data_IF_788362921364
#
_entry.id   IF_788362921364
#
_cell.length_a   1.000
_cell.length_b   1.000
_cell.length_c   1.000
_cell.angle_alpha   90.00
_cell.angle_beta   90.00
_cell.angle_gamma   90.00
#
_symmetry.space_group_name_H-M   'P 1'
#
loop_
_entity.id
_entity.type
_entity.pdbx_description
1 polymer ?
#
# COMPACT_ATOMS: atom_id res chain seq x y z
N UNK A 1 -53.34 18.09 -19.98
CA UNK A 1 -52.23 17.68 -18.70
C UNK A 1 -51.56 16.50 -19.27
N UNK A 2 -50.15 16.68 -19.15
CA UNK A 2 -49.51 15.14 -19.22
C UNK A 2 -49.65 14.76 -17.90
N UNK A 3 -49.45 13.34 -18.08
CA UNK A 3 -49.62 12.49 -16.57
C UNK A 3 -48.39 12.63 -16.66
N UNK A 4 -47.43 12.67 -15.47
CA UNK A 4 -46.32 12.32 -14.68
C UNK A 4 -46.69 10.61 -14.44
N UNK A 5 -46.14 9.71 -15.48
CA UNK A 5 -45.77 8.28 -14.41
C UNK A 5 -44.43 8.71 -14.10
N UNK A 6 -44.40 8.86 -12.47
CA UNK A 6 -43.42 8.60 -11.62
C UNK A 6 -43.33 7.20 -11.64
N UNK A 7 -42.33 6.66 -12.69
CA UNK A 7 -41.95 5.05 -12.69
C UNK A 7 -41.04 5.08 -11.06
N UNK A 8 -41.51 4.31 -10.44
CA UNK A 8 -41.33 3.85 -9.21
C UNK A 8 -40.16 2.86 -9.50
N UNK A 9 -38.95 3.69 -9.42
CA UNK A 9 -37.34 3.23 -9.22
C UNK A 9 -37.45 1.90 -8.49
N UNK A 10 -37.67 0.66 -8.96
CA UNK A 10 -37.47 -0.64 -7.87
C UNK A 10 -36.00 -0.90 -8.21
N UNK A 11 -35.19 -1.08 -7.20
CA UNK A 11 -33.52 -1.58 -7.50
C UNK A 11 -34.22 -3.12 -7.18
N UNK A 12 -33.60 -3.56 -8.67
CA UNK A 12 -34.06 -5.22 -8.59
C UNK A 12 -33.10 -6.22 -8.40
N UNK A 13 -31.49 -5.68 -8.34
CA UNK A 13 -30.44 -6.55 -8.18
C UNK A 13 -29.20 -6.18 -7.25
N UNK A 14 -28.60 -6.75 -6.64
CA UNK A 14 -27.20 -5.96 -6.21
C UNK A 14 -25.99 -6.11 -7.20
N UNK A 15 -25.75 -5.62 -7.85
CA UNK A 15 -25.17 -5.35 -9.26
C UNK A 15 -23.59 -5.77 -8.52
N UNK A 16 -23.02 -5.57 -7.89
CA UNK A 16 -21.77 -5.67 -6.71
C UNK A 16 -21.58 -5.54 -5.77
N UNK A 17 -21.49 -6.75 -5.19
CA UNK A 17 -20.63 -6.13 -3.42
C UNK A 17 -19.46 -6.11 -3.42
N UNK A 18 -18.50 -4.60 -3.51
CA UNK A 18 -16.84 -4.50 -2.65
C UNK A 18 -17.07 -5.10 -1.33
N UNK A 19 -16.72 -6.51 -1.02
CA UNK A 19 -16.88 -6.74 0.68
C UNK A 19 -15.00 -6.81 0.48
N UNK A 20 -15.08 -7.09 2.03
CA UNK A 20 -13.78 -6.86 2.41
C UNK A 20 -12.98 -7.62 1.77
N UNK A 21 -13.81 -9.23 1.21
CA UNK A 21 -12.72 -9.79 0.81
C UNK A 21 -12.35 -9.35 -1.01
N UNK A 22 -13.20 -8.73 -1.35
CA UNK A 22 -12.81 -8.13 -2.94
C UNK A 22 -11.53 -6.81 -2.90
N UNK A 23 -11.82 -5.98 -1.73
CA UNK A 23 -10.74 -4.91 -1.38
C UNK A 23 -9.49 -5.71 -0.95
N UNK A 24 -9.24 -6.56 -0.36
CA UNK A 24 -8.02 -7.70 0.25
C UNK A 24 -7.31 -8.45 -1.40
N UNK A 25 -8.34 -8.73 -1.83
CA UNK A 25 -8.02 -9.24 -3.26
C UNK A 25 -7.15 -8.35 -4.37
N UNK A 26 -7.86 -7.31 -4.45
CA UNK A 26 -7.04 -6.18 -4.93
C UNK A 26 -5.84 -6.25 -4.58
N UNK A 27 -5.77 -5.94 -3.50
CA UNK A 27 -4.06 -5.44 -2.66
C UNK A 27 -3.03 -6.59 -3.05
N UNK A 28 -3.78 -8.16 -3.01
CA UNK A 28 -3.22 -9.40 -3.32
C UNK A 28 -2.84 -9.34 -4.80
N UNK A 29 -3.66 -8.84 -5.79
CA UNK A 29 -3.35 -8.59 -7.39
C UNK A 29 -2.56 -7.07 -7.92
N UNK A 30 -2.34 -6.63 -6.99
CA UNK A 30 -0.93 -5.24 -7.05
C UNK A 30 -0.18 -6.05 -6.53
N UNK A 31 0.12 -7.18 -5.48
CA UNK A 31 1.07 -7.06 -5.09
C UNK A 31 1.70 -8.43 -5.92
N UNK A 32 1.13 -9.23 -6.62
CA UNK A 32 1.54 -10.25 -7.50
C UNK A 32 1.95 -9.77 -9.13
N UNK A 33 0.68 -8.87 -9.37
CA UNK A 33 0.81 -7.91 -10.61
C UNK A 33 -0.10 -8.88 -11.71
N UNK A 34 -1.16 -9.50 -11.31
CA UNK A 34 -1.93 -10.48 -11.90
C UNK A 34 -2.76 -8.98 -12.89
N UNK A 35 -3.16 -7.78 -11.66
CA UNK A 35 -3.70 -6.57 -12.90
C UNK A 35 -2.26 -6.23 -14.12
N UNK A 36 -1.47 -6.50 -14.33
CA UNK A 36 -0.95 -6.10 -15.41
C UNK A 36 -0.17 -7.02 -16.30
N UNK A 37 -0.06 -8.41 -15.49
CA UNK A 37 0.79 -9.75 -16.45
C UNK A 37 -0.55 -10.58 -16.16
N UNK A 38 -1.00 -10.93 -17.67
CA UNK A 38 -2.47 -11.82 -17.71
C UNK A 38 -2.23 -13.05 -18.05
N UNK A 39 -0.63 -13.46 -17.88
CA UNK A 39 -0.35 -14.90 -17.26
C UNK A 39 -0.28 -15.13 -16.11
N UNK A 40 -0.70 -14.39 -14.76
CA UNK A 40 -0.69 -14.42 -13.54
C UNK A 40 -2.19 -14.61 -13.13
N UNK A 41 -2.68 -15.86 -12.50
CA UNK A 41 -3.67 -15.59 -11.78
C UNK A 41 -3.48 -14.89 -10.46
N UNK A 42 -4.43 -14.54 -10.14
CA UNK A 42 -4.37 -14.42 -8.15
C UNK A 42 -4.17 -15.53 -7.33
N UNK A 43 -4.92 -16.61 -8.04
CA UNK A 43 -4.49 -17.91 -6.71
C UNK A 43 -2.66 -18.48 -6.92
N UNK A 44 -2.47 -18.05 -8.17
CA UNK A 44 -1.05 -18.32 -8.39
C UNK A 44 0.11 -18.29 -7.04
N UNK A 45 0.72 -19.02 -6.68
CA UNK A 45 2.21 -19.02 -5.73
C UNK A 45 2.88 -18.63 -5.89
N UNK A 46 3.13 -16.94 -5.57
CA UNK A 46 4.26 -16.57 -5.98
C UNK A 46 5.22 -16.01 -4.31
N UNK A 47 6.28 -16.38 -5.07
CA UNK A 47 7.39 -15.95 -3.14
C UNK A 47 7.80 -14.68 -3.07
N UNK A 48 8.05 -13.99 -1.81
CA UNK A 48 7.90 -12.91 -1.37
C UNK A 48 8.84 -11.84 -2.35
N UNK A 49 9.84 -12.49 -2.48
CA UNK A 49 11.20 -11.76 -2.94
C UNK A 49 10.52 -11.56 -4.79
N UNK A 50 9.63 -12.59 -5.68
CA UNK A 50 9.37 -12.44 -7.27
C UNK A 50 7.92 -11.59 -7.32
N UNK A 51 7.66 -11.48 -6.19
CA UNK A 51 6.42 -10.16 -6.40
C UNK A 51 6.32 -9.21 -6.66
N UNK A 52 5.62 -8.81 -7.72
CA UNK A 52 6.09 -7.38 -8.51
C UNK A 52 6.18 -5.99 -7.51
N UNK A 53 5.21 -5.81 -6.85
CA UNK A 53 5.37 -5.07 -5.69
C UNK A 53 5.07 -5.71 -4.52
N UNK A 54 6.06 -5.54 -3.46
CA UNK A 54 6.17 -6.06 -2.01
C UNK A 54 5.66 -5.10 -1.53
N UNK A 55 4.57 -5.49 -0.07
CA UNK A 55 4.15 -4.87 1.04
C UNK A 55 4.32 -3.98 1.45
N UNK A 56 5.80 -4.05 1.37
CA UNK A 56 6.36 -3.00 2.41
C UNK A 56 6.32 -1.99 1.56
N UNK A 57 6.35 -1.73 0.25
CA UNK A 57 6.28 -1.06 -0.45
C UNK A 57 4.69 -0.07 -0.63
N UNK A 58 4.22 -0.59 0.04
CA UNK A 58 2.76 -0.04 -0.57
C UNK A 58 2.28 0.87 0.67
N UNK A 59 1.32 1.98 0.09
CA UNK A 59 1.07 3.07 1.21
C UNK A 59 -0.77 2.72 1.20
N UNK A 60 -1.43 2.38 1.98
CA UNK A 60 -2.86 2.10 2.18
C UNK A 60 -3.79 3.55 2.97
N UNK A 61 -4.72 3.63 1.92
CA UNK A 61 -4.84 4.92 2.81
C UNK A 61 -6.67 4.40 2.79
N UNK A 62 -7.68 4.57 3.84
CA UNK A 62 -9.02 4.39 3.65
C UNK A 62 -9.65 5.18 5.12
N UNK A 63 -10.84 4.73 5.19
CA UNK A 63 -11.86 5.71 6.23
C UNK A 63 -12.67 4.82 7.14
N UNK A 64 -12.42 4.04 7.18
CA UNK A 64 -12.76 3.47 8.62
C UNK A 64 -12.62 1.66 8.83
N UNK A 65 -13.70 1.35 9.71
CA UNK A 65 -13.20 -0.17 10.10
C UNK A 65 -14.26 -1.11 8.94
N UNK A 66 -14.34 -0.80 8.14
CA UNK A 66 -14.73 -1.79 7.03
C UNK A 66 -13.27 -1.86 6.13
N UNK A 67 -11.96 -1.57 6.43
CA UNK A 67 -10.63 -1.60 6.13
C UNK A 67 -9.79 -2.58 6.87
N UNK A 68 -10.53 -2.86 8.11
CA UNK A 68 -9.88 -3.19 9.23
C UNK A 68 -8.83 -4.47 9.14
N UNK A 69 -9.30 -5.60 7.38
CA UNK A 69 -8.95 -6.71 7.40
C UNK A 69 -7.59 -6.24 6.56
N UNK A 70 -7.51 -5.16 5.37
CA UNK A 70 -6.98 -4.62 4.89
C UNK A 70 -5.42 -3.73 5.36
N UNK A 71 -6.05 -3.16 6.77
CA UNK A 71 -4.75 -2.67 7.58
C UNK A 71 -4.14 -3.27 7.77
N UNK A 72 -4.53 -4.95 8.51
CA UNK A 72 -4.07 -5.40 9.43
C UNK A 72 -3.06 -6.00 8.29
N UNK A 73 -3.14 -6.77 7.00
CA UNK A 73 -3.12 -6.97 5.96
C UNK A 73 -1.35 -6.45 5.58
N UNK A 74 -1.47 -5.43 5.09
CA UNK A 74 -0.85 -4.23 5.03
C UNK A 74 -0.10 -3.60 6.07
N UNK A 75 -0.54 -3.51 6.70
CA UNK A 75 0.46 -3.65 8.58
C UNK A 75 1.65 -4.59 8.85
N UNK A 76 0.76 -5.93 8.98
CA UNK A 76 1.24 -7.47 8.93
C UNK A 76 2.83 -7.28 8.09
N UNK A 77 2.86 -6.79 6.80
CA UNK A 77 3.59 -7.28 5.71
C UNK A 77 4.46 -6.01 5.65
N UNK A 78 4.83 -5.49 6.82
CA UNK A 78 5.45 -3.93 6.84
C UNK A 78 5.37 -2.66 6.01
N UNK A 79 4.01 -2.50 5.72
CA UNK A 79 3.62 -1.43 4.72
C UNK A 79 2.75 -0.48 5.17
N UNK A 80 2.72 0.54 4.84
CA UNK A 80 2.00 2.14 5.58
C UNK A 80 0.26 1.70 5.58
N UNK A 81 -0.10 2.56 6.39
CA UNK A 81 -1.48 2.36 6.69
C UNK A 81 -1.54 3.38 7.30
N UNK A 82 -3.07 4.31 6.69
CA UNK A 82 -3.23 5.35 6.97
C UNK A 82 -4.60 5.88 6.82
N UNK A 83 -5.16 6.35 7.90
CA UNK A 83 -6.66 6.40 8.25
C UNK A 83 -7.03 7.65 7.70
N UNK A 84 -8.25 8.31 7.15
CA UNK A 84 -8.69 9.50 6.71
C UNK A 84 -10.10 9.40 6.87
N UNK A 85 -10.26 10.76 7.60
CA UNK A 85 -11.74 11.65 7.96
C UNK A 85 -12.12 12.94 7.03
N UNK A 86 -13.18 13.16 7.23
CA UNK A 86 -14.14 13.94 6.23
C UNK A 86 -13.64 15.48 7.17
N UNK A 87 -13.50 16.72 7.21
CA UNK A 87 -13.07 17.69 7.77
C UNK A 87 -14.73 18.40 8.50
N UNK A 88 -14.06 18.41 9.95
CA UNK A 88 -15.26 18.47 10.60
C UNK A 88 -16.48 16.93 11.00
N UNK A 89 -15.65 16.20 10.34
CA UNK A 89 -16.62 14.40 10.48
C UNK A 89 -16.01 13.78 11.76
N UNK A 90 -16.78 14.56 13.07
CA UNK A 90 -16.54 13.62 14.23
C UNK A 90 -16.48 12.91 15.13
N UNK A 91 -17.46 12.37 14.32
CA UNK A 91 -17.86 10.62 14.44
C UNK A 91 -16.32 9.82 13.83
N UNK A 92 -16.39 10.05 12.77
CA UNK A 92 -15.11 9.42 11.62
C UNK A 92 -14.02 9.39 12.11
N UNK A 93 -13.28 11.21 12.67
CA UNK A 93 -12.30 11.20 13.58
C UNK A 93 -12.22 10.11 14.95
N UNK A 94 -13.90 9.67 15.72
CA UNK A 94 -13.42 9.25 16.22
C UNK A 94 -13.37 7.48 16.20
N UNK A 95 -13.66 7.58 15.07
CA UNK A 95 -13.40 6.11 14.02
C UNK A 95 -11.56 5.84 14.10
N UNK A 96 -11.42 6.19 13.36
CA UNK A 96 -10.19 6.16 12.84
C UNK A 96 -8.62 6.53 13.98
N UNK A 97 -9.47 7.42 14.82
CA UNK A 97 -8.12 7.61 16.03
C UNK A 97 -8.31 6.07 17.12
N UNK A 98 -9.54 5.76 16.87
CA UNK A 98 -9.51 4.35 17.60
C UNK A 98 -8.87 3.05 16.95
N UNK A 99 -8.97 3.11 15.83
CA UNK A 99 -8.10 2.30 15.25
C UNK A 99 -6.77 2.54 15.04
N UNK A 100 -6.21 4.09 14.98
CA UNK A 100 -4.58 3.85 15.79
C UNK A 100 -4.37 3.33 17.26
N UNK A 101 -5.49 3.89 18.44
CA UNK A 101 -5.10 3.30 19.23
C UNK A 101 -5.12 1.91 19.78
N UNK A 102 -5.74 1.12 18.44
CA UNK A 102 -5.30 -0.85 18.43
C UNK A 102 -4.34 -0.62 17.60
N UNK A 103 -3.53 0.17 17.26
CA UNK A 103 -2.27 0.12 16.35
C UNK A 103 -2.89 -1.25 15.06
N UNK A 104 -3.61 -0.42 14.58
CA UNK A 104 -4.46 -1.09 13.18
C UNK A 104 -3.87 -0.09 11.93
N UNK A 105 -3.52 1.47 12.37
CA UNK A 105 -3.15 2.20 11.35
C UNK A 105 -1.98 2.51 11.81
N UNK A 106 -1.19 3.60 10.62
CA UNK A 106 0.02 3.97 11.85
C UNK A 106 -0.59 5.21 12.23
N UNK A 107 -0.79 6.14 11.24
CA UNK A 107 -1.54 7.41 11.39
C UNK A 107 -2.55 7.40 10.83
N UNK A 108 -3.36 8.88 10.86
CA UNK A 108 -4.65 9.13 10.43
C UNK A 108 -4.18 10.90 10.40
N UNK A 109 -5.16 11.56 9.26
CA UNK A 109 -5.94 12.91 9.08
C UNK A 109 -6.95 13.25 8.09
N UNK A 110 -7.21 14.45 8.52
CA UNK A 110 -8.11 14.95 7.34
C UNK A 110 -8.23 14.52 5.94
N UNK A 111 -9.11 14.33 4.86
CA UNK A 111 -9.15 13.69 3.81
C UNK A 111 -8.89 15.13 2.70
N UNK A 112 -7.91 16.02 3.25
CA UNK A 112 -7.08 16.76 2.87
C UNK A 112 -6.03 16.93 1.96
N UNK A 113 -5.69 16.49 0.77
CA UNK A 113 -4.07 15.84 0.03
C UNK A 113 -3.34 17.51 -0.69
N UNK A 114 -4.41 18.71 -0.25
CA UNK A 114 -3.24 19.65 -1.23
C UNK A 114 -2.28 19.58 -0.56
N UNK A 115 -0.89 20.23 -0.92
CA UNK A 115 0.29 20.52 -0.54
C UNK A 115 0.43 21.25 0.55
N UNK A 116 1.32 20.51 1.65
CA UNK A 116 1.26 21.54 2.87
C UNK A 116 0.45 20.96 3.83
N UNK A 117 -0.54 20.48 3.66
CA UNK A 117 -1.36 19.47 4.67
C UNK A 117 -0.75 18.42 5.06
N UNK A 118 -1.56 17.99 6.75
CA UNK A 118 -1.15 17.36 7.14
C UNK A 118 -0.88 16.04 6.76
N UNK A 119 -1.99 15.37 6.14
CA UNK A 119 -2.23 14.11 4.65
C UNK A 119 -1.28 13.92 3.65
N UNK A 120 -1.08 15.43 3.41
CA UNK A 120 -0.15 15.22 2.48
C UNK A 120 1.20 15.08 2.97
N UNK A 121 2.10 15.34 3.74
CA UNK A 121 2.98 15.34 4.21
C UNK A 121 3.31 14.54 4.96
N UNK A 122 2.19 13.56 5.17
CA UNK A 122 2.58 11.80 5.90
C UNK A 122 2.57 11.18 4.81
N UNK A 123 2.00 10.79 3.33
CA UNK A 123 1.76 10.82 2.22
C UNK A 123 3.29 10.46 1.93
N UNK A 124 3.47 12.04 1.98
CA UNK A 124 4.73 12.50 0.91
C UNK A 124 5.92 11.54 1.61
N UNK A 125 6.09 11.96 2.95
CA UNK A 125 7.18 11.21 3.68
C UNK A 125 7.15 9.86 3.26
N UNK A 126 6.14 8.90 3.70
CA UNK A 126 6.25 8.07 3.22
C UNK A 126 6.27 7.26 2.13
N UNK A 127 6.01 8.17 1.18
CA UNK A 127 7.01 7.51 -0.34
C UNK A 127 8.44 7.49 -0.62
N UNK A 128 8.84 8.83 0.37
CA UNK A 128 10.18 9.41 -0.01
C UNK A 128 11.09 8.00 1.07
N UNK A 129 10.12 7.39 2.39
CA UNK A 129 10.81 6.46 3.48
C UNK A 129 11.11 5.17 2.17
N UNK A 130 9.64 5.35 1.31
CA UNK A 130 9.96 3.56 0.57
C UNK A 130 10.64 3.92 -0.48
N UNK A 131 10.65 5.06 -0.97
CA UNK A 131 12.15 5.31 -1.97
C UNK A 131 13.49 5.12 -1.52
N UNK A 132 13.57 5.54 -0.71
CA UNK A 132 15.21 5.23 0.43
C UNK A 132 15.16 3.80 0.39
N UNK A 133 14.37 3.00 1.06
CA UNK A 133 14.56 1.96 1.39
C UNK A 133 14.44 0.79 0.17
N UNK A 134 14.04 1.11 -1.09
CA UNK A 134 14.03 0.54 -2.51
C UNK A 134 15.12 0.48 -3.00
N UNK A 135 16.08 1.86 -2.72
CA UNK A 135 17.43 1.90 -3.31
C UNK A 135 18.53 1.33 -2.32
N UNK A 136 18.11 1.23 -0.92
CA UNK A 136 19.16 1.12 0.07
C UNK A 136 18.85 -1.13 -0.33
N UNK A 137 17.72 -1.24 -0.12
CA UNK A 137 17.81 -2.68 -0.70
C UNK A 137 18.70 -3.53 -2.00
N UNK A 138 18.47 -2.79 -3.35
CA UNK A 138 18.84 -2.62 -4.30
C UNK A 138 20.55 -2.50 -4.11
N UNK A 139 21.06 -1.53 -3.67
CA UNK A 139 22.35 -1.68 -3.19
C UNK A 139 22.98 -2.84 -2.40
N UNK A 140 21.83 -3.26 -1.76
CA UNK A 140 22.56 -4.49 -0.33
C UNK A 140 22.81 -5.97 -1.23
N UNK A 141 21.56 -5.51 -1.84
CA UNK A 141 21.89 -7.23 -3.18
C UNK A 141 22.94 -6.83 -4.09
N UNK A 142 23.09 -5.87 -4.30
CA UNK A 142 24.05 -5.89 -5.40
C UNK A 142 25.64 -6.25 -4.81
N UNK A 143 25.85 -5.49 -3.32
CA UNK A 143 27.15 -5.76 -2.75
C UNK A 143 27.57 -6.61 -2.36
N UNK A 144 25.96 -7.62 -1.37
CA UNK A 144 26.10 -8.97 -1.56
C UNK A 144 26.49 -10.11 -2.37
N UNK A 145 25.66 -9.72 -3.59
CA UNK A 145 26.23 -10.84 -4.88
C UNK A 145 27.04 -10.70 -5.61
N UNK A 146 27.50 -9.71 -5.38
CA UNK A 146 28.79 -9.25 -6.28
C UNK A 146 29.67 -8.98 -5.57
N UNK A 147 30.26 -10.33 -4.71
CA UNK A 147 31.32 -10.56 -3.80
C UNK A 147 33.07 -9.82 -4.75
N UNK A 148 33.47 -9.29 -3.53
CA UNK A 148 34.36 -8.49 -3.64
C UNK A 148 35.17 -8.87 -5.32
N UNK A 149 35.26 -7.89 -6.12
CA UNK A 149 35.81 -7.76 -7.28
C UNK A 149 37.64 -8.12 -6.74
N UNK A 150 38.30 -9.32 -7.44
CA UNK A 150 39.62 -9.33 -7.01
C UNK A 150 41.06 -8.36 -7.16
N UNK A 151 40.84 -7.88 -6.22
CA UNK A 151 41.94 -6.89 -6.16
C UNK A 151 43.15 -7.57 -7.04
N UNK A 152 43.94 -6.91 -7.75
CA UNK A 152 44.96 -7.44 -8.38
C UNK A 152 46.12 -6.58 -7.82
N UNK A 153 47.00 -7.73 -6.97
CA UNK A 153 47.90 -7.43 -6.65
C UNK A 153 48.91 -7.02 -7.22
N UNK A 154 48.69 -5.64 -7.22
CA UNK A 154 50.15 -5.04 -7.89
C UNK A 154 51.17 -5.13 -7.46
N UNK A 155 52.22 -6.05 -7.89
CA UNK A 155 54.05 -6.06 -7.77
C UNK A 155 54.56 -5.03 -6.34
N UNK A 156 54.70 -5.92 -5.61
CA UNK A 156 56.11 -6.08 -4.84
C UNK A 156 56.90 -6.60 -5.73
N UNK A 157 57.61 -5.52 -6.46
CA UNK A 157 58.65 -6.10 -7.27
C UNK A 157 60.00 -5.13 -6.19
N UNK A 158 60.90 -5.67 -5.91
CA UNK A 158 62.42 -5.30 -5.69
C UNK A 158 62.38 -3.96 -5.29
N UNK A 159 63.16 -3.81 -3.80
CA UNK A 159 64.34 -3.23 -3.70
C UNK A 159 65.34 -3.34 -2.30
N UNK A 160 66.14 -3.48 -2.48
CA UNK A 160 67.47 -3.31 -2.25
C UNK A 160 68.06 -4.87 -0.73
#
# INVERSE_FOLDING_TARGET
KPQSTDEEITIQDISYTIDNTTKTRAIFEINKGVNKIGTIDVNTNIPKEDRRIPFQNMIYVADGPSDVPVFSLVNQNGGRTFGVYASGARDEFAQVNELQKQRRIHSFGEADYRPNTQTYMWIMNAVDEIGKAIVKNREWVLQNRVGESPRHLDGQGEQA
#
